data_IF_668285343298
#
_entry.id   IF_668285343298
#
_cell.length_a   1.000
_cell.length_b   1.000
_cell.length_c   1.000
_cell.angle_alpha   90.00
_cell.angle_beta   90.00
_cell.angle_gamma   90.00
#
_symmetry.space_group_name_H-M   'P 1'
#
loop_
_entity.id
_entity.type
_entity.pdbx_description
1 polymer ?
#
# COMPACT_ATOMS: atom_id res chain seq x y z
N UNK A 1 -27.93 -10.79 -6.83
CA UNK A 1 -27.38 -9.36 -6.80
C UNK A 1 -27.66 -8.28 -8.00
N UNK A 2 -26.67 -8.42 -9.09
CA UNK A 2 -27.24 -7.80 -10.17
C UNK A 2 -28.58 -8.39 -11.53
N UNK A 3 -28.50 -9.55 -11.51
CA UNK A 3 -29.84 -10.41 -11.88
C UNK A 3 -31.42 -9.33 -11.17
N UNK A 4 -31.19 -8.94 -10.12
CA UNK A 4 -32.55 -8.14 -9.20
C UNK A 4 -32.51 -6.87 -10.20
N UNK A 5 -30.99 -6.16 -9.84
CA UNK A 5 -31.22 -5.15 -10.54
C UNK A 5 -31.64 -4.78 -12.44
N UNK A 6 -31.64 -6.13 -12.75
CA UNK A 6 -31.71 -5.75 -14.23
C UNK A 6 -33.41 -6.00 -14.73
N UNK A 7 -33.68 -6.51 -13.84
CA UNK A 7 -35.16 -7.06 -13.73
C UNK A 7 -36.11 -5.71 -13.64
N UNK A 8 -35.49 -5.02 -12.74
CA UNK A 8 -36.24 -3.59 -12.31
C UNK A 8 -35.99 -2.39 -13.91
N UNK A 9 -34.57 -3.04 -14.59
CA UNK A 9 -34.85 -1.68 -15.78
C UNK A 9 -35.67 -0.80 -16.28
N UNK A 10 -37.14 -1.52 -16.42
CA UNK A 10 -38.36 -0.80 -16.84
C UNK A 10 -39.07 0.14 -15.92
N UNK A 11 -38.03 0.06 -14.68
CA UNK A 11 -38.91 1.38 -13.46
C UNK A 11 -38.07 2.43 -13.44
N UNK A 12 -37.08 2.39 -13.63
CA UNK A 12 -35.80 3.01 -13.10
C UNK A 12 -34.77 3.73 -13.89
N UNK A 13 -34.82 5.10 -14.53
CA UNK A 13 -33.24 6.05 -15.86
C UNK A 13 -32.26 5.48 -15.12
N UNK A 14 -31.57 5.36 -14.14
CA UNK A 14 -30.12 5.35 -13.49
C UNK A 14 -30.11 4.57 -12.62
N UNK A 15 -28.78 3.64 -12.59
CA UNK A 15 -28.40 3.28 -11.54
C UNK A 15 -27.04 3.79 -11.28
N UNK A 16 -26.55 3.81 -10.19
CA UNK A 16 -25.03 4.12 -9.88
C UNK A 16 -24.27 3.23 -8.10
N UNK A 17 -23.12 2.44 -8.75
CA UNK A 17 -22.87 2.45 -7.40
C UNK A 17 -21.19 2.38 -7.59
N UNK A 18 -20.84 2.32 -5.96
CA UNK A 18 -19.49 3.18 -5.96
C UNK A 18 -18.79 1.75 -5.11
N UNK A 19 -17.74 1.91 -5.77
CA UNK A 19 -17.08 0.34 -5.09
C UNK A 19 -15.05 0.78 -5.43
N UNK A 20 -14.93 0.17 -3.76
CA UNK A 20 -13.75 0.35 -3.77
C UNK A 20 -12.34 0.09 -4.46
N UNK A 21 -12.81 -0.97 -5.46
CA UNK A 21 -11.93 -1.12 -6.75
C UNK A 21 -11.91 -0.01 -7.59
N UNK A 22 -10.51 0.34 -8.49
CA UNK A 22 -10.80 0.52 -9.33
C UNK A 22 -11.05 0.08 -10.79
N UNK A 23 -11.11 -1.65 -10.49
CA UNK A 23 -10.79 -2.47 -11.88
C UNK A 23 -12.34 -1.98 -12.41
N UNK A 24 -12.80 -1.86 -13.75
CA UNK A 24 -13.64 -1.72 -14.84
C UNK A 24 -14.01 -3.06 -14.99
N UNK A 25 -15.62 -3.55 -14.55
CA UNK A 25 -16.29 -4.68 -14.60
C UNK A 25 -17.55 -4.39 -15.59
N UNK A 26 -16.94 -4.39 -16.89
CA UNK A 26 -17.30 -3.81 -18.06
C UNK A 26 -18.17 -5.32 -18.60
N UNK A 27 -17.76 -6.86 -18.20
CA UNK A 27 -18.16 -7.91 -18.10
C UNK A 27 -19.27 -8.36 -17.18
N UNK A 28 -19.93 -7.77 -16.39
CA UNK A 28 -20.87 -7.63 -15.49
C UNK A 28 -22.12 -7.73 -16.35
N UNK A 29 -22.13 -6.90 -17.70
CA UNK A 29 -23.14 -6.63 -18.64
C UNK A 29 -23.39 -7.33 -19.68
N UNK A 30 -24.11 -6.93 -20.14
CA UNK A 30 -24.31 -7.70 -21.89
C UNK A 30 -23.66 -6.84 -22.71
N UNK A 31 -24.18 -5.84 -22.51
CA UNK A 31 -23.53 -4.56 -23.30
C UNK A 31 -23.15 -3.25 -22.47
N UNK A 32 -21.38 -3.58 -22.54
CA UNK A 32 -20.61 -2.63 -21.56
C UNK A 32 -20.62 -0.95 -22.02
N UNK A 33 -21.29 -0.62 -23.16
CA UNK A 33 -21.28 0.73 -23.88
C UNK A 33 -22.47 1.43 -23.19
N UNK A 34 -23.18 0.69 -22.45
CA UNK A 34 -24.14 1.69 -21.34
C UNK A 34 -23.20 2.19 -20.10
N UNK A 35 -22.20 2.07 -20.14
CA UNK A 35 -21.75 2.30 -18.64
C UNK A 35 -20.93 3.40 -18.58
N UNK A 36 -20.86 3.99 -17.86
CA UNK A 36 -20.46 5.70 -17.52
C UNK A 36 -19.43 5.44 -15.93
N UNK A 37 -18.16 4.78 -15.96
CA UNK A 37 -17.47 5.17 -14.97
C UNK A 37 -16.59 6.34 -14.97
N UNK A 38 -16.49 6.65 -13.54
CA UNK A 38 -15.86 7.49 -13.30
C UNK A 38 -14.52 7.00 -11.91
N UNK A 39 -13.24 8.05 -12.26
CA UNK A 39 -12.35 6.82 -10.82
C UNK A 39 -12.02 8.44 -10.09
N UNK A 40 -13.02 8.43 -8.52
CA UNK A 40 -12.74 9.60 -8.12
C UNK A 40 -11.69 9.31 -6.84
N UNK A 41 -10.53 9.61 -7.07
CA UNK A 41 -10.08 9.27 -5.78
C UNK A 41 -10.53 9.28 -4.06
N UNK A 42 -10.14 8.44 -3.62
CA UNK A 42 -10.88 8.36 -1.89
C UNK A 42 -9.86 8.39 -0.87
N UNK A 43 -10.07 8.78 0.34
CA UNK A 43 -9.62 8.79 1.36
C UNK A 43 -7.68 8.15 1.52
N UNK A 44 -7.23 9.59 1.92
CA UNK A 44 -5.41 9.46 1.87
C UNK A 44 -5.59 8.82 3.21
N UNK A 45 -5.01 7.81 3.06
CA UNK A 45 -4.46 6.69 4.89
C UNK A 45 -2.55 7.10 5.16
N UNK A 46 -2.41 7.63 6.13
CA UNK A 46 -1.47 7.87 6.64
C UNK A 46 -1.03 6.59 7.74
N UNK A 47 0.05 6.43 7.87
CA UNK A 47 0.93 5.70 9.05
C UNK A 47 1.26 6.89 10.08
N UNK A 48 0.91 6.81 11.18
CA UNK A 48 0.95 8.19 12.45
C UNK A 48 2.11 7.55 13.11
N UNK A 49 2.17 6.72 13.46
CA UNK A 49 3.20 5.48 14.33
C UNK A 49 3.76 4.48 13.43
N UNK A 50 4.73 4.82 13.01
CA UNK A 50 5.73 3.69 12.16
C UNK A 50 5.89 2.31 13.18
N UNK A 51 6.85 2.38 14.50
CA UNK A 51 6.74 1.59 15.33
C UNK A 51 5.26 0.34 15.95
N UNK A 52 4.13 1.00 15.94
CA UNK A 52 2.99 0.45 16.13
C UNK A 52 2.43 -0.07 15.24
N UNK A 53 2.42 0.02 14.21
CA UNK A 53 2.04 -0.06 12.48
C UNK A 53 3.13 -1.38 11.75
N UNK A 54 4.37 -1.58 12.16
CA UNK A 54 5.06 -2.35 12.27
C UNK A 54 4.90 -3.35 12.95
N UNK A 55 4.94 -3.71 14.12
CA UNK A 55 4.71 -4.56 15.26
C UNK A 55 3.29 -5.25 14.56
N UNK A 56 2.08 -4.24 14.24
CA UNK A 56 0.88 -5.43 14.05
C UNK A 56 0.72 -5.62 12.85
N UNK A 57 1.47 -4.99 11.55
CA UNK A 57 1.34 -5.46 10.39
C UNK A 57 0.96 -7.08 10.21
N UNK A 58 0.35 -7.75 9.22
CA UNK A 58 -0.18 -8.61 8.80
C UNK A 58 0.69 -9.05 7.40
N UNK A 59 1.80 -9.49 8.19
CA UNK A 59 2.85 -9.76 7.21
C UNK A 59 2.69 -11.52 6.90
N UNK A 60 2.55 -11.23 5.17
CA UNK A 60 2.54 -12.99 4.65
C UNK A 60 3.32 -13.76 4.98
N UNK A 61 4.68 -13.90 5.28
CA UNK A 61 5.35 -14.33 5.60
C UNK A 61 5.49 -14.89 7.47
N UNK A 62 5.80 -15.89 7.64
CA UNK A 62 6.08 -16.03 8.89
C UNK A 62 7.55 -15.71 9.84
N UNK A 63 8.64 -15.65 8.20
CA UNK A 63 9.97 -15.25 8.35
C UNK A 63 10.43 -14.46 6.98
N UNK A 64 11.46 -14.04 7.70
CA UNK A 64 12.38 -13.24 6.50
C UNK A 64 13.27 -12.27 7.25
N UNK A 65 14.56 -12.30 6.69
CA UNK A 65 15.86 -11.69 6.97
C UNK A 65 16.06 -10.31 6.94
N UNK A 66 16.37 -9.45 8.16
CA UNK A 66 16.37 -8.27 8.65
C UNK A 66 16.96 -7.12 7.29
N UNK A 67 15.36 -6.70 6.90
CA UNK A 67 15.09 -5.34 5.99
C UNK A 67 15.16 -3.77 6.53
N UNK A 68 16.02 -3.71 5.78
CA UNK A 68 16.78 -1.64 6.10
C UNK A 68 16.04 -0.87 5.51
N UNK A 69 15.26 0.32 6.11
CA UNK A 69 14.21 1.29 5.51
C UNK A 69 14.59 2.52 6.10
N UNK A 70 14.78 3.04 5.16
CA UNK A 70 15.38 4.56 5.36
C UNK A 70 13.76 5.43 4.85
N UNK A 71 13.33 5.76 6.12
CA UNK A 71 11.83 6.51 6.02
C UNK A 71 12.40 7.74 6.51
N UNK A 72 11.44 8.63 5.75
CA UNK A 72 11.31 10.13 5.92
C UNK A 72 9.62 10.68 5.95
N UNK A 73 9.67 11.90 6.92
CA UNK A 73 8.51 11.84 7.34
C UNK A 73 8.49 13.68 8.18
N UNK A 74 7.89 14.52 7.28
CA UNK A 74 7.92 16.18 7.45
C UNK A 74 7.22 16.23 8.42
N UNK A 75 5.79 15.47 8.85
CA UNK A 75 4.91 15.85 9.87
C UNK A 75 5.40 15.38 11.36
N UNK A 76 5.89 14.07 11.74
CA UNK A 76 6.44 13.28 12.75
C UNK A 76 7.80 12.66 12.76
N UNK A 77 8.50 13.53 13.11
CA UNK A 77 9.84 13.59 13.17
C UNK A 77 10.51 11.65 13.98
N UNK A 78 9.38 11.56 15.08
CA UNK A 78 9.40 10.09 15.28
C UNK A 78 10.20 8.84 14.23
N UNK A 79 8.56 9.08 13.19
CA UNK A 79 8.86 8.22 12.08
C UNK A 79 10.10 8.18 11.13
N UNK A 80 10.82 9.73 11.27
CA UNK A 80 12.03 9.72 10.34
C UNK A 80 13.36 9.50 10.73
N UNK A 81 13.97 8.41 10.46
CA UNK A 81 15.55 7.24 10.33
C UNK A 81 15.37 6.31 9.78
N UNK A 82 16.22 5.55 10.44
CA UNK A 82 16.61 4.04 9.71
C UNK A 82 15.96 3.60 10.43
N UNK A 83 15.07 2.18 10.28
CA UNK A 83 14.41 0.94 10.40
C UNK A 83 15.05 -0.05 10.26
N UNK A 84 15.10 -1.35 10.78
CA UNK A 84 15.51 -2.55 10.72
C UNK A 84 14.07 -3.28 11.14
N UNK A 85 13.91 -4.17 10.05
CA UNK A 85 13.04 -4.88 10.76
C UNK A 85 12.92 -6.21 10.10
N UNK A 86 12.94 -7.28 10.86
CA UNK A 86 12.92 -8.85 10.68
C UNK A 86 12.04 -9.24 11.31
N UNK A 87 11.35 -10.87 10.91
CA UNK A 87 10.70 -11.51 11.31
C UNK A 87 10.86 -12.69 11.87
N UNK A 88 10.89 -13.47 12.85
CA UNK A 88 11.66 -14.84 13.43
C UNK A 88 10.48 -15.76 14.41
N UNK A 89 9.92 -16.81 13.76
CA UNK A 89 9.21 -17.82 14.33
C UNK A 89 8.01 -16.99 14.28
N UNK A 90 7.43 -16.09 13.28
CA UNK A 90 5.98 -15.72 13.51
C UNK A 90 6.31 -14.34 14.22
N UNK A 91 7.05 -13.87 14.96
CA UNK A 91 7.42 -12.54 15.56
C UNK A 91 7.86 -11.61 15.13
N UNK A 92 7.38 -10.22 14.96
CA UNK A 92 7.63 -8.85 14.25
C UNK A 92 8.53 -8.37 15.29
N UNK A 93 10.27 -8.27 15.13
CA UNK A 93 11.14 -7.60 15.97
C UNK A 93 11.38 -6.66 14.67
N UNK A 94 11.42 -5.46 15.59
CA UNK A 94 11.53 -3.79 14.88
C UNK A 94 12.74 -3.01 15.73
N UNK A 95 13.24 -2.38 14.72
CA UNK A 95 14.46 -1.65 15.72
C UNK A 95 14.77 -0.42 14.75
N UNK A 96 14.60 1.05 15.68
CA UNK A 96 15.32 1.93 14.87
C UNK A 96 16.74 2.35 15.16
N UNK A 97 17.42 2.50 13.75
CA UNK A 97 19.39 2.45 14.20
C UNK A 97 19.47 4.00 14.51
N UNK A 98 20.58 4.14 14.84
CA UNK A 98 20.93 5.27 15.51
C UNK A 98 21.79 5.69 14.08
N UNK A 99 21.70 5.31 13.06
CA UNK A 99 22.85 5.33 11.83
C UNK A 99 22.46 6.07 10.80
N UNK A 100 23.50 6.84 10.35
CA UNK A 100 23.31 7.58 9.14
C UNK A 100 22.62 6.43 7.76
N UNK A 101 21.53 7.86 7.38
CA UNK A 101 21.16 7.15 6.07
C UNK A 101 22.28 6.84 5.04
N UNK A 102 22.48 5.70 4.45
CA UNK A 102 23.46 5.80 3.32
C UNK A 102 22.87 6.16 2.19
N UNK A 103 21.56 5.74 1.88
CA UNK A 103 20.49 5.96 0.92
C UNK A 103 18.87 7.23 0.79
N UNK A 104 18.91 7.00 -0.56
CA UNK A 104 17.91 8.63 -0.48
C UNK A 104 16.50 7.42 0.21
N UNK A 105 16.08 8.09 1.44
CA UNK A 105 14.39 7.75 1.86
C UNK A 105 13.68 7.68 1.09
N UNK A 106 12.62 6.74 1.18
CA UNK A 106 11.54 7.23 1.35
C UNK A 106 10.73 7.54 1.47
N UNK A 107 9.45 8.40 1.77
CA UNK A 107 8.25 9.56 2.14
C UNK A 107 7.42 8.20 3.28
N UNK A 108 6.72 8.60 4.37
CA UNK A 108 5.80 7.91 4.71
C UNK A 108 4.41 7.46 3.92
N UNK A 109 4.18 8.51 3.41
CA UNK A 109 2.99 8.25 2.48
C UNK A 109 3.19 7.17 1.50
N UNK A 110 4.51 7.24 0.37
CA UNK A 110 4.73 6.15 -0.23
C UNK A 110 5.15 4.83 0.71
N UNK A 111 5.96 5.19 1.68
CA UNK A 111 5.54 3.65 2.00
C UNK A 111 4.42 3.02 2.95
N UNK A 112 3.52 3.61 3.36
CA UNK A 112 1.92 3.43 2.94
C UNK A 112 1.26 3.13 2.01
N UNK A 113 1.41 3.54 1.09
CA UNK A 113 0.74 2.83 0.16
C UNK A 113 1.52 1.86 -0.78
N UNK A 114 2.67 1.00 -0.37
CA UNK A 114 2.93 0.03 -0.79
C UNK A 114 2.64 -0.97 0.18
N UNK A 115 2.51 -0.64 1.53
CA UNK A 115 2.38 -1.40 2.86
C UNK A 115 0.60 -1.77 2.57
N UNK A 116 -0.01 -0.96 2.37
CA UNK A 116 -1.57 -0.86 2.38
C UNK A 116 -1.80 -1.55 0.47
N UNK A 117 -1.07 -2.16 -0.12
CA UNK A 117 -0.85 -2.80 -1.44
C UNK A 117 -1.66 -1.63 -2.38
N UNK A 118 -1.95 -0.55 -2.48
CA UNK A 118 -2.37 0.41 -3.05
C UNK A 118 -1.23 1.14 -4.43
N UNK A 119 0.11 0.39 -3.88
CA UNK A 119 1.17 0.82 -4.91
C UNK A 119 1.89 -0.68 -5.38
N UNK A 120 2.11 -1.13 -5.89
CA UNK A 120 3.26 -2.15 -6.37
C UNK A 120 5.02 -1.04 -6.28
N UNK A 121 5.70 -1.97 -5.54
CA UNK A 121 6.56 -1.96 -5.08
C UNK A 121 7.90 -1.56 -6.43
N UNK A 122 7.30 -2.17 -7.51
CA UNK A 122 7.89 -2.39 -8.73
C UNK A 122 8.03 -0.86 -9.48
N UNK A 123 6.54 -0.20 -9.06
CA UNK A 123 6.11 1.16 -9.59
C UNK A 123 6.65 2.11 -8.80
N UNK A 124 7.48 1.80 -8.01
CA UNK A 124 8.04 3.27 -6.72
C UNK A 124 9.48 2.94 -7.22
N UNK A 125 10.10 1.85 -7.61
CA UNK A 125 11.47 2.02 -8.54
C UNK A 125 11.83 2.69 -9.92
N UNK A 126 10.18 2.96 -10.68
CA UNK A 126 10.59 3.52 -11.96
C UNK A 126 10.43 5.15 -11.49
N UNK A 127 10.10 5.65 -10.23
CA UNK A 127 10.25 7.32 -9.92
C UNK A 127 11.38 7.85 -9.09
N UNK A 128 12.53 6.48 -9.00
CA UNK A 128 13.40 6.70 -8.85
C UNK A 128 13.65 6.76 -7.00
N UNK A 129 12.86 6.16 -6.08
CA UNK A 129 12.79 6.36 -4.51
C UNK A 129 13.15 4.57 -4.63
N UNK A 130 14.40 4.54 -4.14
CA UNK A 130 14.78 3.13 -4.24
C UNK A 130 15.17 3.23 -1.93
N UNK A 131 14.05 2.93 -1.55
CA UNK A 131 13.71 2.21 0.06
C UNK A 131 14.82 1.53 0.58
N UNK A 132 15.50 0.80 -0.50
CA UNK A 132 16.04 -0.35 0.37
C UNK A 132 17.58 -0.22 -0.15
N UNK A 133 18.20 -0.54 1.00
CA UNK A 133 19.91 -0.69 1.06
C UNK A 133 20.00 -2.31 0.67
N UNK A 134 20.48 -2.53 -0.03
CA UNK A 134 21.05 -3.74 -0.03
C UNK A 134 21.80 -4.16 1.45
N UNK A 135 21.56 -5.33 1.65
CA UNK A 135 22.22 -5.94 3.36
C UNK A 135 23.45 -6.43 2.51
N UNK A 136 24.36 -5.94 2.77
CA UNK A 136 26.23 -6.75 1.87
C UNK A 136 25.51 -8.19 3.05
N UNK A 137 25.32 -8.65 2.18
CA UNK A 137 26.24 -10.16 2.18
C UNK A 137 26.94 -10.41 1.57
N UNK A 138 28.53 -10.15 2.09
CA UNK A 138 29.67 -10.71 1.78
C UNK A 138 29.61 -12.12 2.07
N UNK A 139 29.75 -12.95 1.25
CA UNK A 139 29.76 -14.09 0.98
C UNK A 139 30.39 -14.69 -0.57
#
# INVERSE_FOLDING_TARGET
>A
MLQFVSHHWNTFNKFTSITPSSRYHNNWLADPAILTTQINPYMMVRIVNLADFLERYPYQKSEFEPITLVVQDANLPENTGVWQIQRVAGQTQYQKLSAKAETKGISIQRLTSVLLGSTKLQDLRRTGENPWSPTTTQH
#
